data_IF_967850219245
#
_entry.id   IF_967850219245
#
_cell.length_a   1.000
_cell.length_b   1.000
_cell.length_c   1.000
_cell.angle_alpha   90.00
_cell.angle_beta   90.00
_cell.angle_gamma   90.00
#
_symmetry.space_group_name_H-M   'P 1'
#
loop_
_entity.id
_entity.type
_entity.pdbx_description
1 polymer ?
#
# COMPACT_ATOMS: atom_id res chain seq x y z
N UNK A 1 -31.75 3.72 -10.72
CA UNK A 1 -32.11 2.89 -9.49
C UNK A 1 -31.69 1.22 -9.52
N UNK A 2 -30.70 0.94 -9.05
CA UNK A 2 -30.66 -0.83 -9.28
C UNK A 2 -32.10 -1.66 -9.19
N UNK A 3 -31.39 -2.90 -9.93
CA UNK A 3 -32.69 -3.96 -9.83
C UNK A 3 -32.44 -4.68 -8.81
N UNK A 4 -33.28 -5.19 -8.12
CA UNK A 4 -33.26 -6.58 -7.35
C UNK A 4 -32.49 -7.15 -7.27
N UNK A 5 -31.93 -7.44 -8.76
CA UNK A 5 -30.91 -8.43 -8.98
C UNK A 5 -29.66 -8.01 -9.24
N UNK A 6 -29.61 -6.87 -9.02
CA UNK A 6 -27.80 -6.25 -9.09
C UNK A 6 -27.84 -5.71 -7.87
N UNK A 7 -28.69 -5.72 -6.73
CA UNK A 7 -28.54 -5.31 -5.71
C UNK A 7 -28.35 -6.89 -4.95
N UNK A 8 -28.73 -8.02 -5.12
CA UNK A 8 -28.15 -9.33 -4.61
C UNK A 8 -27.08 -9.59 -5.23
N UNK A 9 -26.68 -9.52 -6.40
CA UNK A 9 -24.83 -9.80 -6.97
C UNK A 9 -24.11 -8.64 -6.42
N UNK A 10 -24.34 -7.12 -5.55
CA UNK A 10 -23.76 -6.35 -5.08
C UNK A 10 -23.32 -7.22 -3.68
N UNK A 11 -24.90 -7.70 -3.39
CA UNK A 11 -24.63 -8.16 -1.56
C UNK A 11 -23.85 -9.43 -1.68
N UNK A 12 -23.71 -10.29 -2.35
CA UNK A 12 -22.93 -11.32 -2.29
C UNK A 12 -21.40 -11.12 -2.71
N UNK A 13 -20.97 -10.11 -3.57
CA UNK A 13 -19.87 -9.44 -3.76
C UNK A 13 -19.20 -9.21 -2.47
N UNK A 14 -19.50 -8.29 -2.08
CA UNK A 14 -19.63 -7.45 -0.24
C UNK A 14 -19.16 -8.90 0.67
N UNK A 15 -20.22 -9.71 0.69
CA UNK A 15 -19.95 -10.97 1.50
C UNK A 15 -18.84 -11.41 1.48
N UNK A 16 -18.47 -12.22 0.41
CA UNK A 16 -17.23 -12.49 -0.32
C UNK A 16 -15.82 -12.12 -0.22
N UNK A 17 -16.07 -10.48 0.00
CA UNK A 17 -15.00 -9.54 0.37
C UNK A 17 -14.96 -9.22 1.43
N UNK A 18 -15.45 -8.95 2.19
CA UNK A 18 -15.54 -9.42 3.74
C UNK A 18 -14.84 -10.36 4.46
N UNK A 19 -15.27 -11.62 4.45
CA UNK A 19 -15.40 -12.92 4.83
C UNK A 19 -13.45 -13.08 4.15
N UNK A 20 -13.47 -12.80 3.00
CA UNK A 20 -11.75 -12.99 2.55
C UNK A 20 -11.38 -12.00 3.42
N UNK A 21 -11.44 -11.12 3.71
CA UNK A 21 -10.90 -9.69 4.79
C UNK A 21 -10.31 -10.50 6.16
N UNK A 22 -11.61 -11.14 6.63
CA UNK A 22 -11.23 -12.03 7.67
C UNK A 22 -10.23 -12.88 8.04
N UNK A 23 -10.65 -13.54 6.47
CA UNK A 23 -9.85 -14.66 6.95
C UNK A 23 -8.17 -14.73 6.85
N UNK A 24 -7.85 -13.45 5.97
CA UNK A 24 -6.73 -12.89 5.87
C UNK A 24 -6.26 -12.40 7.21
N UNK A 25 -6.87 -11.22 7.47
CA UNK A 25 -6.67 -10.84 8.95
C UNK A 25 -6.09 -11.77 9.94
N UNK A 26 -7.20 -12.56 10.06
CA UNK A 26 -6.69 -13.82 11.33
C UNK A 26 -5.70 -14.73 11.02
N UNK A 27 -6.06 -15.18 9.87
CA UNK A 27 -5.13 -16.25 9.72
C UNK A 27 -3.82 -16.01 8.51
N UNK A 28 -3.95 -15.12 7.92
CA UNK A 28 -2.90 -14.64 6.76
C UNK A 28 -3.70 -15.70 5.29
N UNK A 29 -3.04 -14.89 3.98
CA UNK A 29 -3.42 -14.55 2.94
C UNK A 29 -3.30 -16.01 1.97
N UNK A 30 -2.31 -17.12 2.72
CA UNK A 30 -2.15 -17.99 2.75
C UNK A 30 -3.28 -19.12 3.00
N UNK A 31 -3.75 -19.10 4.02
CA UNK A 31 -5.63 -19.43 4.29
C UNK A 31 -6.27 -19.43 3.70
N UNK A 32 -6.65 -18.20 2.72
CA UNK A 32 -7.70 -17.67 2.25
C UNK A 32 -7.89 -18.69 0.85
N UNK A 33 -9.33 -19.44 0.77
CA UNK A 33 -9.68 -20.60 -0.07
C UNK A 33 -10.40 -20.37 -0.36
N UNK A 34 -11.17 -20.62 -1.96
CA UNK A 34 -12.40 -20.10 -2.49
C UNK A 34 -13.57 -20.65 -1.89
N UNK A 35 -13.20 -22.32 -1.20
CA UNK A 35 -14.31 -23.35 -0.49
C UNK A 35 -14.37 -22.51 0.72
N UNK A 36 -13.32 -22.53 1.65
CA UNK A 36 -13.54 -21.64 2.77
C UNK A 36 -14.23 -20.60 2.68
N UNK A 37 -14.12 -19.97 2.02
CA UNK A 37 -15.23 -18.28 1.51
C UNK A 37 -16.41 -18.95 1.19
N UNK A 38 -16.81 -19.80 0.43
CA UNK A 38 -18.00 -20.53 -0.43
C UNK A 38 -19.03 -20.86 1.02
N UNK A 39 -18.48 -21.69 2.00
CA UNK A 39 -18.55 -22.17 3.47
C UNK A 39 -18.87 -21.50 4.26
N UNK A 40 -17.98 -20.34 4.57
CA UNK A 40 -18.26 -19.08 5.52
C UNK A 40 -19.76 -18.44 4.87
N UNK A 41 -20.04 -17.92 4.35
CA UNK A 41 -20.67 -17.28 3.47
C UNK A 41 -21.79 -18.43 2.87
N UNK A 42 -22.44 -19.33 3.89
CA UNK A 42 -23.68 -20.19 3.07
C UNK A 42 -23.60 -19.98 1.48
N UNK A 43 -22.44 -19.96 0.76
CA UNK A 43 -23.05 -20.32 -0.85
C UNK A 43 -22.29 -20.90 -1.07
N UNK A 44 -22.79 -21.49 -2.35
CA UNK A 44 -21.70 -22.98 -3.19
C UNK A 44 -20.53 -22.03 -3.96
N UNK A 45 -19.54 -22.43 -3.73
CA UNK A 45 -18.19 -22.21 -4.55
C UNK A 45 -18.52 -21.69 -6.35
N UNK A 46 -19.71 -22.16 -6.94
CA UNK A 46 -19.49 -21.69 -8.59
C UNK A 46 -20.46 -20.07 -8.19
N UNK A 47 -20.93 -20.07 -7.28
CA UNK A 47 -20.87 -18.68 -6.87
C UNK A 47 -19.96 -17.75 -6.93
N UNK A 48 -18.65 -17.70 -5.68
CA UNK A 48 -17.83 -17.09 -5.60
C UNK A 48 -17.32 -17.19 -6.78
N UNK A 49 -16.86 -18.38 -7.97
CA UNK A 49 -16.33 -18.02 -9.57
C UNK A 49 -17.08 -17.13 -10.18
N UNK A 50 -18.66 -16.20 -9.88
CA UNK A 50 -19.10 -15.60 -10.43
C UNK A 50 -18.67 -14.26 -10.78
N UNK A 51 -17.96 -14.01 -9.16
CA UNK A 51 -17.63 -12.51 -8.99
C UNK A 51 -16.13 -12.54 -8.59
N UNK A 52 -15.05 -13.42 -8.47
CA UNK A 52 -13.63 -13.89 -8.69
C UNK A 52 -13.40 -14.94 -9.20
N UNK A 53 -12.62 -14.87 -10.48
CA UNK A 53 -11.84 -15.82 -11.61
C UNK A 53 -11.41 -17.01 -10.60
N UNK A 54 -10.45 -16.41 -9.54
CA UNK A 54 -9.57 -17.43 -8.97
C UNK A 54 -9.24 -16.61 -6.98
N UNK A 55 -8.61 -17.22 -6.69
CA UNK A 55 -7.49 -16.53 -5.65
C UNK A 55 -7.15 -15.64 -5.41
N UNK A 56 -6.31 -15.68 -6.84
CA UNK A 56 -5.36 -14.49 -7.20
C UNK A 56 -5.81 -12.97 -7.14
N UNK A 57 -6.91 -13.03 -7.79
CA UNK A 57 -8.19 -11.98 -8.50
C UNK A 57 -8.72 -11.79 -7.02
N UNK A 58 -8.77 -12.40 -5.76
CA UNK A 58 -9.39 -11.47 -4.96
C UNK A 58 -8.08 -11.25 -3.96
N UNK A 59 -6.86 -11.55 -4.14
CA UNK A 59 -5.97 -11.16 -3.68
C UNK A 59 -5.14 -10.01 -4.08
N UNK A 60 -5.69 -10.02 -5.66
CA UNK A 60 -5.25 -8.48 -5.91
C UNK A 60 -5.86 -7.32 -5.94
N UNK A 61 -7.55 -7.86 -6.01
CA UNK A 61 -8.58 -6.74 -4.87
C UNK A 61 -8.04 -5.73 -3.97
N UNK A 62 -7.74 -6.76 -2.72
CA UNK A 62 -6.68 -5.92 -1.58
C UNK A 62 -5.59 -5.65 -1.68
N UNK A 63 -4.87 -5.81 -2.90
CA UNK A 63 -3.36 -5.02 -3.18
C UNK A 63 -3.97 -3.56 -3.57
N UNK A 64 -4.89 -3.78 -4.68
CA UNK A 64 -5.28 -2.65 -5.42
C UNK A 64 -6.54 -1.56 -4.13
N UNK A 65 -6.94 -2.02 -3.01
CA UNK A 65 -7.65 -1.71 -2.16
C UNK A 65 -6.75 -1.05 -1.19
N UNK A 66 -5.51 -1.68 -0.86
CA UNK A 66 -4.15 -1.52 0.10
C UNK A 66 -3.76 -0.29 -0.25
N UNK A 67 -3.33 0.05 -1.58
CA UNK A 67 -2.94 1.02 -2.20
C UNK A 67 -3.57 1.84 -2.72
N UNK A 68 -4.87 2.42 -2.57
CA UNK A 68 -5.49 2.97 -2.65
C UNK A 68 -5.63 3.83 -1.33
N UNK A 69 -6.13 2.80 0.11
CA UNK A 69 -5.63 3.16 1.30
C UNK A 69 -4.52 4.20 1.77
N UNK A 70 -3.60 3.47 0.72
CA UNK A 70 -2.09 4.29 0.84
C UNK A 70 -1.88 5.41 0.52
N UNK A 71 -2.51 5.36 -0.79
CA UNK A 71 -2.32 6.74 -1.58
C UNK A 71 -3.23 8.22 -0.37
N UNK A 72 -4.27 7.74 -0.18
CA UNK A 72 -5.04 8.67 0.80
C UNK A 72 -4.71 9.42 2.02
N UNK A 73 -3.74 7.93 3.01
CA UNK A 73 -3.01 8.63 3.71
C UNK A 73 -1.99 9.49 3.67
N UNK A 74 -1.38 9.18 2.22
CA UNK A 74 0.08 10.15 1.75
C UNK A 74 -0.56 11.45 1.63
N UNK A 75 -1.86 11.51 1.36
CA UNK A 75 -2.73 12.82 0.52
C UNK A 75 -2.86 13.48 1.63
N UNK A 76 -3.04 13.30 2.74
CA UNK A 76 -3.86 13.64 4.19
C UNK A 76 -2.68 14.36 4.60
N UNK A 77 -1.14 13.61 4.45
CA UNK A 77 -0.16 13.55 5.88
C UNK A 77 0.35 14.89 4.95
N UNK A 78 0.58 15.34 3.49
CA UNK A 78 0.95 16.41 2.70
C UNK A 78 -0.21 17.34 3.07
N UNK A 79 -1.65 17.75 3.20
CA UNK A 79 -2.28 18.35 2.89
C UNK A 79 -1.86 19.57 4.32
N UNK A 80 -2.47 20.91 3.36
CA UNK A 80 -1.91 22.00 4.06
C UNK A 80 -0.39 22.80 4.94
N UNK A 81 -0.15 21.48 4.55
CA UNK A 81 1.79 21.73 4.67
C UNK A 81 2.42 22.35 3.85
N UNK A 82 2.42 23.79 3.98
CA UNK A 82 3.49 24.63 3.08
C UNK A 82 5.13 24.34 3.20
N UNK A 83 5.78 24.11 3.89
CA UNK A 83 6.99 23.52 3.90
C UNK A 83 6.89 22.00 3.38
N UNK A 84 7.65 22.28 2.23
CA UNK A 84 8.00 20.69 1.20
C UNK A 84 8.73 20.10 2.23
N UNK A 85 9.50 20.27 2.77
CA UNK A 85 10.51 19.19 3.41
C UNK A 85 10.00 18.91 4.59
N UNK A 86 9.00 19.45 5.40
CA UNK A 86 7.78 18.73 6.20
C UNK A 86 6.79 17.99 5.62
N UNK A 87 6.17 18.35 4.38
CA UNK A 87 5.49 17.42 3.55
C UNK A 87 5.64 16.57 3.47
N UNK A 88 7.15 15.83 3.07
CA UNK A 88 8.03 14.89 2.19
C UNK A 88 8.24 13.94 3.62
N UNK A 89 8.43 14.63 4.97
CA UNK A 89 8.62 13.90 6.02
C UNK A 89 7.42 13.17 6.50
N UNK A 90 6.22 14.38 6.66
CA UNK A 90 4.69 13.82 6.68
C UNK A 90 4.66 12.39 5.93
N UNK A 91 4.83 12.68 4.86
CA UNK A 91 4.77 11.32 3.92
C UNK A 91 5.33 10.51 3.98
N UNK A 92 6.72 10.27 4.41
CA UNK A 92 7.55 9.06 5.11
C UNK A 92 6.58 8.39 6.39
N UNK A 93 6.14 9.19 7.24
CA UNK A 93 6.05 8.95 8.79
C UNK A 93 4.60 8.22 8.19
N UNK A 94 4.03 8.59 7.32
CA UNK A 94 2.92 8.07 7.15
C UNK A 94 2.72 6.84 6.60
N UNK A 95 3.77 6.44 5.74
CA UNK A 95 4.00 5.55 4.70
C UNK A 95 4.23 4.60 6.11
N UNK A 96 5.11 4.54 6.56
CA UNK A 96 5.27 3.73 7.55
C UNK A 96 4.27 3.54 8.49
N UNK A 97 3.21 4.23 9.40
CA UNK A 97 2.26 4.54 10.02
C UNK A 97 1.20 3.68 9.36
N UNK A 98 1.01 3.58 7.98
CA UNK A 98 0.31 2.65 6.99
C UNK A 98 0.37 0.99 6.85
N UNK A 99 1.82 1.34 7.03
CA UNK A 99 2.46 -0.31 6.86
C UNK A 99 2.27 -0.85 8.57
N UNK A 100 2.30 -0.55 9.50
CA UNK A 100 2.43 -0.67 10.86
C UNK A 100 0.86 -1.05 11.23
N UNK A 101 -0.08 -0.33 10.78
CA UNK A 101 -1.27 -0.39 10.79
C UNK A 101 -2.26 -1.15 10.01
N UNK A 102 -1.86 -1.33 8.76
CA UNK A 102 -1.97 -2.38 7.71
C UNK A 102 -0.84 -3.30 7.28
N UNK A 103 -0.39 -3.98 8.08
CA UNK A 103 0.58 -5.33 8.19
C UNK A 103 0.39 -6.47 7.02
N UNK A 104 -1.03 -6.69 7.03
CA UNK A 104 -1.79 -7.98 5.65
C UNK A 104 -2.15 -6.99 4.34
N UNK A 105 -2.53 -5.93 4.59
CA UNK A 105 -2.35 -5.18 3.74
C UNK A 105 -1.27 -4.77 3.25
N UNK A 106 -0.35 -4.24 3.53
CA UNK A 106 1.42 -4.03 3.31
C UNK A 106 1.83 -5.43 2.70
N UNK A 107 1.81 -7.04 3.10
CA UNK A 107 2.23 -8.06 2.69
C UNK A 107 1.37 -8.56 1.28
N UNK A 108 0.09 -8.37 1.31
CA UNK A 108 -0.52 -8.07 0.37
C UNK A 108 0.14 -7.51 -0.73
N UNK A 109 0.14 -6.13 -1.04
CA UNK A 109 0.39 -4.81 -1.82
C UNK A 109 2.11 -5.27 -2.43
N UNK A 110 2.79 -5.56 -1.29
CA UNK A 110 4.65 -5.83 -1.68
C UNK A 110 4.83 -7.36 -2.23
N UNK A 111 3.82 -8.49 -2.60
CA UNK A 111 3.79 -9.53 -2.73
C UNK A 111 5.06 -10.67 -1.73
N UNK A 112 4.88 -10.03 -0.24
CA UNK A 112 5.83 -10.73 0.70
C UNK A 112 5.08 -11.62 1.53
N UNK A 113 5.81 -12.87 0.52
CA UNK A 113 5.17 -14.14 1.09
C UNK A 113 4.11 -14.69 -0.13
N UNK A 114 4.13 -14.00 -1.06
CA UNK A 114 3.15 -14.43 -2.50
C UNK A 114 3.64 -14.26 -3.42
N UNK A 115 3.83 -15.53 -4.40
CA UNK A 115 4.23 -15.86 -5.71
C UNK A 115 4.62 -14.75 -6.40
N UNK A 116 5.60 -14.17 -7.10
CA UNK A 116 5.26 -12.99 -7.92
C UNK A 116 3.80 -12.66 -8.54
N UNK A 117 3.02 -11.92 -8.27
CA UNK A 117 2.23 -11.91 -9.36
C UNK A 117 2.41 -10.15 -10.36
N UNK A 118 3.10 -10.43 -11.44
CA UNK A 118 3.39 -9.65 -12.11
C UNK A 118 2.29 -8.44 -12.24
N UNK A 119 0.91 -8.39 -12.07
CA UNK A 119 -0.20 -7.76 -12.16
C UNK A 119 -0.22 -6.72 -11.30
N UNK A 120 0.22 -7.05 -9.94
CA UNK A 120 0.55 -5.88 -8.87
C UNK A 120 1.26 -4.99 -9.10
N UNK A 121 2.01 -5.11 -9.37
CA UNK A 121 3.53 -4.36 -9.54
C UNK A 121 3.11 -3.04 -10.90
N UNK A 122 2.23 -3.29 -11.54
CA UNK A 122 2.32 -2.00 -12.51
C UNK A 122 0.39 -0.95 -12.44
N UNK A 123 -0.32 -1.70 -11.54
CA UNK A 123 -1.57 -1.29 -10.91
C UNK A 123 -1.55 0.72 -10.91
N UNK A 124 -2.67 1.12 -11.40
CA UNK A 124 -2.70 2.69 -11.35
C UNK A 124 -2.84 2.95 -10.13
N UNK A 125 -3.75 1.89 -9.12
CA UNK A 125 -3.63 2.74 -7.41
C UNK A 125 -1.93 2.31 -7.20
N UNK A 126 -1.05 1.81 -7.25
CA UNK A 126 0.40 1.95 -7.15
C UNK A 126 0.67 2.99 -7.51
N UNK A 127 0.48 3.42 -9.11
CA UNK A 127 1.08 4.46 -9.39
C UNK A 127 0.78 5.83 -8.66
N UNK A 128 -0.46 5.67 -8.34
CA UNK A 128 -1.20 7.03 -7.80
C UNK A 128 0.10 7.27 -6.11
N UNK A 129 -0.22 5.98 -5.86
CA UNK A 129 0.43 6.43 -4.37
C UNK A 129 2.32 7.08 -4.80
N UNK A 130 2.91 6.42 -5.44
CA UNK A 130 4.13 6.65 -5.69
C UNK A 130 4.09 8.42 -6.72
N UNK A 131 2.99 8.84 -7.36
CA UNK A 131 2.89 9.55 -7.94
C UNK A 131 2.73 11.00 -6.73
N UNK A 132 2.41 10.48 -5.30
CA UNK A 132 2.42 11.86 -4.50
C UNK A 132 3.44 12.55 -3.83
N UNK A 133 4.41 10.88 -4.00
CA UNK A 133 5.91 11.00 -3.38
C UNK A 133 7.12 11.23 -4.54
N UNK A 134 6.41 11.58 -5.80
CA UNK A 134 7.40 11.97 -6.54
C UNK A 134 6.78 13.33 -7.08
N UNK A 135 5.61 14.15 -6.33
CA UNK A 135 5.24 15.55 -6.48
C UNK A 135 6.27 16.08 -5.33
N UNK A 136 6.24 15.43 -4.32
CA UNK A 136 6.55 15.77 -2.71
C UNK A 136 8.31 16.20 -3.25
N UNK A 137 8.89 14.94 -4.11
CA UNK A 137 10.38 15.35 -3.88
C UNK A 137 10.62 16.33 -4.70
N UNK A 138 10.01 16.10 -6.43
CA UNK A 138 10.16 17.14 -7.44
C UNK A 138 9.79 18.95 -6.74
N UNK A 139 9.04 18.69 -5.97
CA UNK A 139 8.83 20.64 -5.08
C UNK A 139 10.20 20.72 -4.20
N UNK A 140 10.68 19.56 -3.66
CA UNK A 140 11.73 19.93 -3.34
C UNK A 140 13.10 20.34 -3.92
N UNK A 141 13.50 19.61 -5.22
CA UNK A 141 14.06 19.51 -6.08
C UNK A 141 14.63 21.18 -6.71
N UNK A 142 13.23 21.46 -7.41
CA UNK A 142 12.56 22.77 -7.67
C UNK A 142 13.19 24.02 -6.79
N UNK A 143 12.62 23.77 -5.44
CA UNK A 143 12.46 24.91 -4.99
C UNK A 143 14.24 25.45 -4.52
N UNK A 144 15.09 24.09 -4.19
CA UNK A 144 16.61 24.23 -4.06
C UNK A 144 17.40 24.48 -5.67
N UNK A 145 17.04 24.26 -6.72
CA UNK A 145 17.10 24.47 -8.10
C UNK A 145 18.05 23.42 -8.16
N UNK A 146 17.54 22.28 -7.64
CA UNK A 146 18.83 21.06 -8.30
C UNK A 146 17.65 19.92 -9.70
N UNK A 147 16.73 20.51 -10.22
CA UNK A 147 16.34 20.36 -11.24
C UNK A 147 17.09 19.32 -12.34
N UNK A 148 18.48 19.22 -12.48
CA UNK A 148 19.01 18.32 -12.81
C UNK A 148 19.36 16.91 -12.44
N UNK A 149 18.60 16.71 -11.08
CA UNK A 149 18.76 15.76 -10.49
C UNK A 149 17.48 14.52 -11.49
N UNK A 150 17.81 13.77 -11.10
CA UNK A 150 16.58 12.36 -12.11
C UNK A 150 15.74 11.92 -10.88
N UNK A 151 14.31 13.00 -10.57
CA UNK A 151 14.09 12.50 -9.60
C UNK A 151 13.09 11.08 -9.61
N UNK A 152 13.10 10.48 -11.12
CA UNK A 152 12.68 9.19 -11.04
C UNK A 152 13.76 8.45 -10.23
N UNK A 153 14.86 8.48 -10.32
CA UNK A 153 15.67 7.89 -9.85
C UNK A 153 15.78 8.18 -7.84
N UNK A 154 15.66 9.56 -6.84
CA UNK A 154 15.07 9.68 -6.25
C UNK A 154 14.30 9.25 -5.67
N UNK A 155 12.87 8.90 -6.76
CA UNK A 155 11.98 8.28 -5.61
C UNK A 155 11.84 6.82 -5.85
N UNK A 156 12.67 5.95 -6.54
CA UNK A 156 12.94 5.09 -6.10
C UNK A 156 13.87 4.82 -5.00
N UNK A 157 15.00 5.60 -4.75
CA UNK A 157 15.81 5.38 -3.58
C UNK A 157 14.91 5.72 -2.24
N UNK A 158 13.89 6.62 -2.37
CA UNK A 158 13.21 7.04 -0.85
C UNK A 158 12.11 5.66 -1.32
N UNK A 159 11.70 5.27 -2.12
CA UNK A 159 10.94 4.49 -1.43
C UNK A 159 11.67 3.10 -1.08
N UNK A 160 12.54 2.71 -2.13
CA UNK A 160 13.33 1.17 -1.41
C UNK A 160 13.72 1.45 -0.33
N UNK A 161 14.14 2.86 0.30
CA UNK A 161 14.68 2.66 1.57
C UNK A 161 13.27 2.40 2.60
N UNK A 162 12.48 3.42 2.80
CA UNK A 162 10.98 2.81 3.09
C UNK A 162 10.80 1.74 3.33
N UNK A 163 10.32 1.17 1.89
CA UNK A 163 9.79 -0.62 2.11
C UNK A 163 11.41 -1.48 2.49
N UNK A 164 12.11 -1.21 2.62
CA UNK A 164 13.26 -2.07 2.96
C UNK A 164 13.55 -1.91 4.59
N UNK A 165 13.27 -0.89 5.20
CA UNK A 165 13.09 -0.96 6.57
C UNK A 165 12.09 -1.18 7.04
N UNK A 166 10.65 -1.19 6.58
CA UNK A 166 9.78 -2.37 6.77
C UNK A 166 9.59 -3.85 6.69
N UNK A 167 10.08 -3.69 5.61
CA UNK A 167 10.92 -5.15 5.10
C UNK A 167 11.38 -5.84 6.15
N UNK A 168 12.19 -5.43 7.09
CA UNK A 168 12.91 -5.72 7.61
C UNK A 168 12.42 -6.04 8.98
N UNK A 169 11.59 -5.64 9.44
CA UNK A 169 10.62 -5.45 10.86
C UNK A 169 9.30 -6.20 10.61
N UNK A 170 9.33 -6.76 9.73
CA UNK A 170 8.43 -8.01 8.97
C UNK A 170 8.44 -9.09 9.29
N UNK A 171 9.91 -8.89 9.02
CA UNK A 171 10.52 -10.80 9.18
C UNK A 171 10.97 -10.77 10.44
N UNK A 172 11.05 -9.84 11.25
CA UNK A 172 11.63 -10.17 13.25
C UNK A 172 10.45 -10.95 13.62
N UNK A 173 9.11 -11.06 13.28
CA UNK A 173 8.39 -11.82 14.15
C UNK A 173 7.96 -10.50 15.01
N UNK A 174 8.59 -9.12 15.18
CA UNK A 174 7.63 -8.41 16.04
C UNK A 174 6.82 -7.38 15.64
N UNK A 175 5.82 -7.02 16.23
CA UNK A 175 4.74 -5.87 15.76
C UNK A 175 6.38 -4.50 15.47
N UNK A 176 5.68 -4.18 14.03
CA UNK A 176 6.11 -2.66 13.77
C UNK A 176 5.59 -1.95 14.44
N UNK A 177 6.10 -0.88 15.20
CA UNK A 177 5.59 0.07 15.74
C UNK A 177 5.01 1.28 15.03
N UNK A 178 4.09 1.75 15.65
CA UNK A 178 3.18 2.99 14.86
C UNK A 178 4.24 3.91 14.35
N UNK A 179 5.42 4.53 15.21
CA UNK A 179 6.23 5.62 14.86
C UNK A 179 7.64 5.04 14.94
N UNK A 180 8.03 5.29 13.77
CA UNK A 180 8.95 5.31 13.01
C UNK A 180 10.17 4.93 14.09
N UNK A 181 11.67 4.07 14.13
CA UNK A 181 12.48 4.52 15.06
C UNK A 181 13.25 5.43 14.71
N UNK A 182 13.84 5.86 15.55
CA UNK A 182 15.38 7.14 15.19
C UNK A 182 16.30 6.64 13.76
N UNK A 183 16.66 5.10 13.69
CA UNK A 183 17.25 5.12 12.24
C UNK A 183 16.34 5.58 10.76
N UNK A 184 15.04 5.64 10.89
CA UNK A 184 14.08 5.51 9.78
C UNK A 184 14.40 7.09 9.61
N UNK A 185 13.97 7.81 11.07
CA UNK A 185 14.02 9.35 11.21
C UNK A 185 15.27 9.51 10.45
N UNK A 186 16.26 9.40 10.77
CA UNK A 186 17.71 9.67 10.20
C UNK A 186 17.89 9.65 8.93
N UNK A 187 17.87 8.14 8.43
CA UNK A 187 17.83 7.81 6.90
C UNK A 187 17.03 8.83 5.76
N UNK A 188 15.66 9.19 6.91
CA UNK A 188 14.34 10.07 5.80
C UNK A 188 15.49 11.35 5.92
N UNK A 189 15.98 11.81 7.22
CA UNK A 189 16.90 13.07 6.93
C UNK A 189 17.59 13.51 6.07
N UNK A 190 18.61 12.12 6.30
CA UNK A 190 19.86 12.12 5.07
C UNK A 190 19.56 12.09 3.83
N UNK A 191 18.03 11.69 3.41
CA UNK A 191 17.88 11.28 2.21
C UNK A 191 17.08 12.80 1.80
N UNK A 192 16.75 13.16 2.61
CA UNK A 192 16.08 15.40 2.14
C UNK A 192 17.17 15.76 2.28
N UNK A 193 18.45 15.72 2.74
CA UNK A 193 19.72 16.53 2.50
C UNK A 193 20.25 16.28 1.62
N UNK A 194 19.68 15.25 0.59
CA UNK A 194 20.64 15.14 -0.82
C UNK A 194 19.49 15.81 -1.45
N UNK A 195 18.56 16.22 -1.19
CA UNK A 195 18.01 16.82 -1.96
C UNK A 195 17.98 18.36 -2.05
N UNK A 196 18.31 18.54 -0.97
CA UNK A 196 18.90 20.11 -0.42
C UNK A 196 19.75 20.57 -0.96
N UNK A 197 21.02 19.54 -1.09
CA UNK A 197 22.32 20.07 -1.34
C UNK A 197 22.65 20.45 -2.88
N UNK A 198 22.86 21.41 -3.32
CA UNK A 198 23.40 21.82 -4.52
C UNK A 198 24.69 21.43 -4.60
N UNK A 199 25.01 20.82 -5.92
CA UNK A 199 26.13 19.95 -6.49
C UNK A 199 27.45 21.18 -6.44
#
# INVERSE_FOLDING_TARGET
>A
MLTRREKEILEVKQAIIEESWNIISEEGWQALSIRKIADAINYSVPVIYKHFENKEAIVEYFSKDGFRKLANELNIAKANISNKVEALKNIAIAYWSFASKNTQYYRIMFGLGIPACETINSSEEMKASSDIMLEAINEILIENKNEHFDKYLKLKTFWSMLHGFIAIDLLSEQQIQETPPLTVLDAIGGFIYTLQKQS
#
